data_IF_500163662664
#
_entry.id   IF_500163662664
#
_cell.length_a   1.000
_cell.length_b   1.000
_cell.length_c   1.000
_cell.angle_alpha   90.00
_cell.angle_beta   90.00
_cell.angle_gamma   90.00
#
_symmetry.space_group_name_H-M   'P 1'
#
loop_
_entity.id
_entity.type
_entity.pdbx_description
1 polymer ?
#
# COMPACT_ATOMS: atom_id res chain seq x y z
N UNK A 1 -3.85 -21.36 14.25
CA UNK A 1 -3.00 -21.54 12.94
C UNK A 1 -2.67 -20.17 12.62
N UNK A 2 -1.00 -20.03 12.43
CA UNK A 2 -1.23 -18.50 11.93
C UNK A 2 -1.66 -18.37 11.09
N UNK A 3 -2.59 -17.46 10.11
CA UNK A 3 -2.47 -16.97 9.47
C UNK A 3 -1.76 -16.93 7.94
N UNK A 4 -1.53 -18.03 6.85
CA UNK A 4 -0.26 -17.85 5.78
C UNK A 4 0.05 -16.12 5.84
N UNK A 5 1.67 -16.33 5.47
CA UNK A 5 1.72 -14.96 4.82
C UNK A 5 1.44 -14.48 3.63
N UNK A 6 1.09 -12.76 3.18
CA UNK A 6 0.83 -12.44 1.64
C UNK A 6 2.25 -12.67 0.95
N UNK A 7 1.95 -13.34 0.00
CA UNK A 7 2.80 -13.64 -1.29
C UNK A 7 4.48 -12.81 -1.44
N UNK A 8 3.87 -11.03 -1.32
CA UNK A 8 4.61 -10.08 -1.27
C UNK A 8 5.75 -10.41 -0.29
N UNK A 9 5.47 -11.24 0.81
CA UNK A 9 6.65 -10.61 1.67
C UNK A 9 8.00 -11.40 1.69
N UNK A 10 7.44 -12.47 0.66
CA UNK A 10 8.68 -13.21 -0.41
C UNK A 10 9.81 -12.56 -1.26
N UNK A 11 9.04 -11.42 -1.32
CA UNK A 11 9.81 -10.86 -2.87
C UNK A 11 10.97 -10.13 -2.55
N UNK A 12 11.56 -9.86 -3.48
CA UNK A 12 13.44 -9.10 -3.81
C UNK A 12 12.55 -7.83 -3.41
N UNK A 13 12.69 -6.93 -2.14
CA UNK A 13 12.49 -5.60 -2.16
C UNK A 13 13.36 -4.74 -3.21
N UNK A 14 13.93 -5.32 -3.78
CA UNK A 14 14.59 -4.41 -4.82
C UNK A 14 13.90 -3.98 -6.46
N UNK A 15 13.88 -2.30 -6.95
CA UNK A 15 12.85 -2.17 -7.67
C UNK A 15 13.67 -3.28 -9.29
N UNK A 16 13.01 -3.56 -10.13
CA UNK A 16 13.56 -4.00 -10.88
C UNK A 16 13.60 -3.72 -11.96
N UNK A 17 14.89 -2.53 -12.23
CA UNK A 17 15.18 -1.46 -13.47
C UNK A 17 15.04 -1.84 -14.75
N UNK A 18 15.26 -3.16 -14.82
CA UNK A 18 15.10 -3.65 -16.16
C UNK A 18 13.65 -3.85 -16.85
N UNK A 19 12.67 -4.02 -16.05
CA UNK A 19 11.12 -3.75 -15.83
C UNK A 19 10.67 -2.55 -16.07
N UNK A 20 11.40 -1.64 -15.12
CA UNK A 20 10.80 -0.34 -15.76
C UNK A 20 11.25 -0.03 -17.18
N UNK A 21 11.98 0.60 -17.40
CA UNK A 21 12.65 0.19 -18.85
C UNK A 21 12.05 -0.60 -19.84
N UNK A 22 11.45 -1.79 -19.90
CA UNK A 22 11.19 -2.87 -21.00
C UNK A 22 9.43 -3.02 -21.30
N UNK A 23 9.04 -2.60 -19.82
CA UNK A 23 7.63 -2.71 -20.03
C UNK A 23 6.57 -1.31 -19.88
N UNK A 24 7.39 -0.31 -19.01
CA UNK A 24 7.08 1.06 -19.04
C UNK A 24 7.75 2.10 -20.06
N UNK A 25 8.80 1.69 -20.54
CA UNK A 25 9.38 2.56 -21.76
C UNK A 25 10.69 3.86 -21.29
N UNK A 26 10.16 3.70 -19.54
CA UNK A 26 11.27 4.65 -18.92
C UNK A 26 12.76 5.09 -19.00
N UNK A 27 13.54 5.56 -19.61
CA UNK A 27 14.68 6.11 -19.63
C UNK A 27 15.14 5.53 -18.27
N UNK A 28 16.14 4.70 -18.10
CA UNK A 28 16.37 4.78 -16.25
C UNK A 28 17.52 6.13 -15.87
N UNK A 29 18.08 6.94 -16.76
CA UNK A 29 18.51 8.41 -16.31
C UNK A 29 17.42 9.22 -16.45
N UNK A 30 16.28 8.89 -16.94
CA UNK A 30 14.98 10.30 -16.36
C UNK A 30 14.47 9.68 -15.32
N UNK A 31 14.18 8.22 -15.11
CA UNK A 31 13.42 7.89 -14.32
C UNK A 31 13.83 8.02 -12.97
N UNK A 32 15.41 7.70 -12.62
CA UNK A 32 16.29 7.58 -11.34
C UNK A 32 15.93 8.79 -10.39
N UNK A 33 16.01 10.26 -11.08
CA UNK A 33 15.85 11.34 -10.46
C UNK A 33 14.37 11.46 -10.06
N UNK A 34 13.93 11.09 -10.67
CA UNK A 34 12.15 11.23 -10.67
C UNK A 34 11.53 10.48 -9.14
N UNK A 35 12.08 9.19 -9.60
CA UNK A 35 11.51 8.14 -8.00
C UNK A 35 12.48 8.73 -6.84
N UNK A 36 13.78 9.04 -6.61
CA UNK A 36 14.75 9.64 -5.74
C UNK A 36 13.52 11.15 -5.29
N UNK A 37 13.13 11.65 -6.52
CA UNK A 37 12.26 13.21 -5.84
C UNK A 37 10.87 12.86 -5.35
N UNK A 38 10.60 11.40 -5.46
CA UNK A 38 9.23 11.65 -4.84
C UNK A 38 8.07 12.11 -6.11
N UNK A 39 8.52 11.60 -7.58
CA UNK A 39 7.65 12.18 -8.36
C UNK A 39 6.22 10.93 -8.30
N UNK A 40 4.88 11.07 -8.29
CA UNK A 40 4.13 10.16 -8.33
C UNK A 40 3.82 9.48 -9.11
N UNK A 41 4.51 9.42 -10.20
CA UNK A 41 4.15 8.60 -11.58
C UNK A 41 5.39 7.58 -11.41
N UNK A 42 6.23 8.40 -11.48
CA UNK A 42 7.73 6.98 -11.09
C UNK A 42 7.33 6.06 -10.06
N UNK A 43 6.98 6.52 -8.81
CA UNK A 43 6.42 5.74 -7.82
C UNK A 43 5.52 4.68 -8.38
N UNK A 44 4.50 4.92 -9.04
CA UNK A 44 2.98 3.89 -9.79
C UNK A 44 3.93 3.46 -10.61
N UNK A 45 4.39 3.68 -11.45
CA UNK A 45 5.37 2.49 -12.19
C UNK A 45 6.40 1.93 -11.39
N UNK A 46 7.35 2.24 -10.35
CA UNK A 46 7.84 1.30 -9.24
C UNK A 46 7.04 0.11 -8.87
N UNK A 47 6.37 0.60 -8.54
CA UNK A 47 5.30 -0.34 -7.44
C UNK A 47 4.64 -1.12 -8.19
N UNK A 48 4.05 -0.83 -9.61
CA UNK A 48 3.62 -1.65 -11.21
C UNK A 48 4.95 -2.73 -11.44
N UNK A 49 5.88 -2.08 -12.04
CA UNK A 49 7.03 -2.90 -12.34
C UNK A 49 7.32 -3.93 -11.09
N UNK A 50 7.58 -3.75 -9.82
CA UNK A 50 7.86 -4.23 -9.14
C UNK A 50 6.77 -5.33 -8.14
N UNK A 51 5.76 -5.37 -8.61
CA UNK A 51 4.37 -6.40 -8.61
C UNK A 51 4.75 -7.74 -9.73
N UNK A 52 5.07 -6.97 -10.83
CA UNK A 52 4.77 -7.86 -12.20
C UNK A 52 4.09 -9.02 -12.41
N UNK A 53 2.80 -7.82 -12.74
CA UNK A 53 1.33 -8.38 -12.43
C UNK A 53 1.12 -9.41 -11.72
N UNK A 54 1.55 -9.42 -10.54
CA UNK A 54 1.47 -10.30 -9.62
C UNK A 54 0.14 -9.53 -8.25
N UNK A 55 -0.65 -10.61 -8.20
CA UNK A 55 -1.12 -10.26 -6.61
C UNK A 55 -0.30 -10.09 -5.47
N UNK A 56 0.05 -8.66 -4.69
CA UNK A 56 0.75 -9.04 -3.13
C UNK A 56 0.35 -9.99 -2.32
N UNK A 57 -0.88 -10.21 -2.18
CA UNK A 57 -1.20 -11.30 -0.99
C UNK A 57 -1.55 -12.93 -1.68
N UNK A 58 -1.81 -13.08 -2.98
CA UNK A 58 -1.85 -14.99 -3.25
C UNK A 58 -0.92 -15.18 -4.56
N UNK A 59 -0.23 -14.17 -4.82
CA UNK A 59 0.54 -14.15 -6.09
C UNK A 59 0.01 -14.43 -7.63
N UNK A 60 -1.34 -14.06 -7.42
CA UNK A 60 -2.21 -14.58 -8.90
C UNK A 60 -1.67 -13.57 -9.86
N UNK A 61 -1.65 -13.83 -11.18
CA UNK A 61 -1.37 -13.18 -12.42
C UNK A 61 -2.11 -12.90 -13.33
N UNK A 62 -2.04 -11.63 -13.29
CA UNK A 62 -3.02 -10.28 -13.95
C UNK A 62 -2.65 -9.30 -14.83
N UNK A 63 -3.21 -8.86 -15.89
CA UNK A 63 -2.67 -7.32 -16.40
C UNK A 63 -3.97 -6.79 -15.70
N UNK A 64 -4.64 -6.86 -14.92
CA UNK A 64 -5.94 -5.85 -14.55
C UNK A 64 -6.17 -6.31 -13.10
N UNK A 65 -4.75 -5.72 -11.89
CA UNK A 65 -4.79 -5.78 -10.63
C UNK A 65 -5.25 -4.48 -9.98
N UNK A 66 -5.86 -3.99 -9.27
CA UNK A 66 -6.68 -3.36 -8.87
C UNK A 66 -5.46 -2.90 -7.59
N UNK A 67 -5.34 -1.44 -7.90
CA UNK A 67 -4.85 -0.28 -6.80
C UNK A 67 -5.41 -0.74 -5.18
N UNK A 68 -4.90 -0.84 -4.22
CA UNK A 68 -5.49 -1.35 -3.18
C UNK A 68 -4.87 -0.39 -2.12
N UNK A 69 -5.36 0.51 -1.52
CA UNK A 69 -5.31 1.50 0.04
C UNK A 69 -6.12 1.59 0.85
N UNK A 70 -5.32 2.00 1.67
CA UNK A 70 -5.87 2.57 3.07
C UNK A 70 -6.64 3.89 3.39
N UNK A 71 -8.15 3.47 3.61
CA UNK A 71 -9.32 4.10 3.73
C UNK A 71 -9.31 5.24 4.54
N UNK A 72 -8.33 5.16 5.55
CA UNK A 72 -7.89 6.06 6.87
C UNK A 72 -6.85 7.09 6.17
N UNK A 73 -5.85 6.67 5.89
CA UNK A 73 -4.69 7.49 5.29
C UNK A 73 -5.00 8.05 3.73
N UNK A 74 -5.39 7.15 2.93
CA UNK A 74 -5.68 7.56 1.39
C UNK A 74 -4.46 7.06 0.58
N UNK A 75 -3.62 6.30 1.48
CA UNK A 75 -2.20 5.88 0.75
C UNK A 75 -2.24 4.48 0.18
N UNK A 76 -2.05 4.66 -0.55
CA UNK A 76 -1.47 3.41 -1.58
C UNK A 76 -1.09 1.95 -0.89
N UNK A 77 -1.51 0.89 -0.73
CA UNK A 77 -0.88 0.07 -0.05
C UNK A 77 -0.12 -0.85 -1.36
N UNK A 78 -0.87 -1.70 -2.07
CA UNK A 78 -0.17 -2.39 -2.94
C UNK A 78 -0.94 -2.80 -4.08
N UNK A 79 -0.76 -3.50 -4.99
CA UNK A 79 -1.83 -4.21 -6.51
C UNK A 79 -2.49 -5.60 -5.49
N UNK A 80 -3.63 -5.22 -6.00
CA UNK A 80 -4.50 -6.59 -5.74
C UNK A 80 -5.18 -7.06 -6.77
N UNK A 81 -5.30 -8.73 -7.08
CA UNK A 81 -6.55 -9.10 -7.72
C UNK A 81 -7.90 -8.99 -6.89
N UNK A 82 -8.74 -8.83 -8.24
CA UNK A 82 -10.05 -8.33 -7.86
C UNK A 82 -10.75 -9.18 -6.52
N UNK A 83 -10.53 -10.40 -6.28
CA UNK A 83 -10.73 -11.12 -5.75
C UNK A 83 -10.58 -10.75 -3.79
N UNK A 84 -9.13 -11.00 -4.14
CA UNK A 84 -8.15 -10.65 -2.77
C UNK A 84 -8.57 -8.75 -2.36
N UNK A 85 -8.52 -7.78 -3.33
CA UNK A 85 -9.02 -6.45 -3.02
C UNK A 85 -10.47 -6.44 -2.29
N UNK A 86 -11.48 -7.64 -3.07
CA UNK A 86 -12.80 -7.45 -1.96
C UNK A 86 -12.83 -8.32 -1.11
N UNK A 87 -11.86 -8.83 -0.43
CA UNK A 87 -11.96 -9.87 0.93
C UNK A 87 -10.80 -8.73 1.67
N UNK A 88 -9.82 -8.13 1.47
CA UNK A 88 -9.02 -6.96 2.25
C UNK A 88 -9.83 -6.59 3.48
N UNK A 89 -10.90 -5.90 3.11
CA UNK A 89 -11.43 -4.82 4.25
C UNK A 89 -12.34 -5.69 5.74
N UNK A 90 -12.14 -7.40 4.96
CA UNK A 90 -13.67 -8.47 5.73
C UNK A 90 -12.32 -9.15 6.53
N UNK A 91 -10.78 -9.66 6.24
CA UNK A 91 -10.35 -10.35 6.74
C UNK A 91 -9.02 -9.70 7.58
N UNK A 92 -9.00 -9.88 8.67
CA UNK A 92 -8.22 -10.11 10.09
C UNK A 92 -7.13 -10.85 10.50
N UNK A 93 -6.84 -11.96 9.53
CA UNK A 93 -5.79 -12.56 9.46
C UNK A 93 -5.01 -12.48 8.68
N UNK A 94 -5.03 -12.94 7.18
CA UNK A 94 -4.28 -13.12 6.14
C UNK A 94 -3.82 -11.35 5.68
N UNK A 95 -4.84 -10.82 5.74
CA UNK A 95 -4.54 -9.22 5.10
C UNK A 95 -4.57 -8.42 6.47
N UNK A 96 -4.44 -8.65 8.00
CA UNK A 96 -3.95 -8.11 8.78
C UNK A 96 -2.13 -7.96 8.54
N UNK A 97 -1.39 -8.98 8.07
CA UNK A 97 -0.29 -8.62 7.74
C UNK A 97 -0.04 -8.34 6.53
N UNK A 98 -0.78 -8.34 5.35
CA UNK A 98 -0.80 -7.89 4.35
C UNK A 98 -0.31 -6.08 4.10
N UNK A 99 -1.46 -5.57 5.76
CA UNK A 99 -1.59 -3.91 6.53
C UNK A 99 -0.40 -3.75 6.41
N UNK A 100 0.34 -4.95 7.34
CA UNK A 100 1.52 -4.86 8.66
C UNK A 100 2.88 -4.72 7.97
N UNK A 101 2.82 -4.96 6.40
CA UNK A 101 4.13 -4.64 5.86
C UNK A 101 3.95 -5.13 4.19
N UNK A 102 3.04 -3.67 4.02
CA UNK A 102 2.75 -3.56 2.39
C UNK A 102 3.34 -3.48 0.96
N UNK A 103 3.17 -3.38 0.32
CA UNK A 103 4.36 -3.20 -0.91
C UNK A 103 4.66 -2.24 -0.70
N UNK A 104 3.88 -0.95 -0.85
CA UNK A 104 4.53 0.31 -0.26
C UNK A 104 5.56 0.62 0.72
N UNK A 105 5.07 0.13 1.50
CA UNK A 105 6.15 -0.15 3.06
C UNK A 105 7.40 -0.69 2.68
N UNK A 106 7.11 -2.23 2.23
CA UNK A 106 8.46 -2.85 1.53
C UNK A 106 9.31 -2.12 0.76
N UNK A 107 8.76 -1.14 -0.03
CA UNK A 107 9.31 -0.72 -1.20
C UNK A 107 9.90 0.91 -0.25
N UNK A 108 9.32 1.24 0.85
CA UNK A 108 9.40 2.83 1.45
C UNK A 108 9.08 3.82 0.74
N UNK A 109 7.97 3.39 -0.07
CA UNK A 109 7.11 4.63 -1.02
C UNK A 109 5.89 5.26 -0.22
N UNK A 110 5.59 6.23 -0.60
CA UNK A 110 4.21 6.88 -0.06
C UNK A 110 3.31 7.61 -1.33
N UNK A 111 2.44 7.18 -1.84
CA UNK A 111 1.38 6.92 -3.24
C UNK A 111 0.28 7.94 -2.66
N UNK A 112 -0.15 8.61 -3.34
CA UNK A 112 -1.59 8.79 -2.60
C UNK A 112 -3.00 8.11 -3.97
N UNK A 113 -4.00 7.57 -3.52
CA UNK A 113 -4.79 7.11 -4.33
C UNK A 113 -5.56 7.61 -4.92
N UNK A 114 -5.89 7.75 -6.17
CA UNK A 114 -6.71 8.77 -6.80
C UNK A 114 -7.65 7.34 -7.95
N UNK A 115 -8.82 7.93 -8.24
CA UNK A 115 -9.56 7.69 -8.78
C UNK A 115 -10.39 8.45 -9.60
N UNK A 116 -11.02 8.07 -10.92
CA UNK A 116 -11.77 9.36 -11.64
C UNK A 116 -12.77 9.89 -11.19
N UNK A 117 -13.75 8.76 -10.44
CA UNK A 117 -15.23 9.63 -9.25
C UNK A 117 -14.88 10.05 -8.84
N UNK A 118 -13.76 10.38 -7.67
CA UNK A 118 -13.55 11.04 -6.34
C UNK A 118 -12.79 11.92 -6.30
N UNK A 119 -11.52 11.60 -7.50
CA UNK A 119 -10.31 12.27 -6.99
C UNK A 119 -9.25 11.70 -6.53
N UNK A 120 -8.68 12.47 -5.84
CA UNK A 120 -7.53 12.13 -4.50
C UNK A 120 -8.33 11.69 -3.71
N UNK A 121 -7.81 10.17 -3.06
CA UNK A 121 -8.47 9.78 -1.67
C UNK A 121 -7.92 11.04 -0.43
N UNK A 122 -9.21 11.17 0.04
CA UNK A 122 -9.09 12.11 1.20
C UNK A 122 -9.00 11.44 2.43
N UNK A 123 -7.64 11.76 3.19
CA UNK A 123 -7.96 10.70 4.58
C UNK A 123 -9.22 11.02 5.37
N UNK A 124 -9.59 10.06 6.17
CA UNK A 124 -10.80 10.22 6.89
C UNK A 124 -10.31 11.01 7.92
N UNK A 125 -11.41 11.73 8.09
CA UNK A 125 -11.64 12.74 9.09
C UNK A 125 -12.01 11.91 9.99
N UNK A 126 -10.89 12.59 10.92
CA UNK A 126 -10.36 11.52 12.85
C UNK A 126 -12.19 11.74 13.56
N UNK A 127 -12.93 11.13 13.79
CA UNK A 127 -14.04 10.83 13.81
C UNK A 127 -13.58 10.07 15.70
N UNK A 128 -13.65 10.83 16.93
CA UNK A 128 -12.84 10.23 17.65
C UNK A 128 -14.54 9.23 18.36
N UNK A 129 -15.49 9.44 17.60
CA UNK A 129 -16.45 8.10 18.06
C UNK A 129 -16.34 6.93 17.25
N UNK A 130 -15.48 7.24 16.23
CA UNK A 130 -15.68 5.95 15.09
C UNK A 130 -13.98 5.53 15.32
N UNK A 131 -13.53 5.34 16.14
CA UNK A 131 -12.36 4.77 15.68
C UNK A 131 -12.12 2.70 15.61
N UNK A 132 -12.72 2.82 14.37
CA UNK A 132 -12.62 1.23 13.40
C UNK A 132 -11.24 0.90 14.60
N UNK A 133 -11.02 -0.47 14.58
CA UNK A 133 -9.87 -1.18 15.44
C UNK A 133 -8.75 -1.01 14.30
N UNK A 134 -7.91 0.09 14.04
CA UNK A 134 -6.83 0.22 14.06
C UNK A 134 -5.69 0.48 14.86
N UNK A 135 -4.58 -0.28 14.64
CA UNK A 135 -3.58 -0.31 16.16
C UNK A 135 -2.95 0.86 16.40
N UNK A 136 -2.86 1.82 14.99
CA UNK A 136 -2.08 3.27 15.16
C UNK A 136 -2.96 3.88 15.95
N UNK A 137 -4.45 3.54 15.61
CA UNK A 137 -5.40 4.72 16.31
C UNK A 137 -5.49 4.27 18.22
N UNK A 138 -5.57 3.28 18.41
CA UNK A 138 -5.59 2.49 19.68
C UNK A 138 -4.02 3.04 20.66
N UNK A 139 -2.78 3.11 19.73
CA UNK A 139 -1.96 3.59 20.20
C UNK A 139 -2.01 5.32 20.46
N UNK A 140 -2.34 6.01 19.44
CA UNK A 140 -2.95 7.70 19.58
C UNK A 140 -3.54 7.79 21.03
N UNK A 141 -4.75 6.85 20.95
CA UNK A 141 -5.53 6.92 22.20
C UNK A 141 -5.30 6.98 23.58
N UNK A 142 -4.13 5.91 23.58
CA UNK A 142 -3.51 5.19 24.73
C UNK A 142 -2.13 6.80 24.78
N UNK A 143 -1.64 7.17 24.06
CA UNK A 143 -0.68 7.95 24.08
C UNK A 143 -1.15 9.26 24.92
N UNK A 144 -2.48 9.79 24.21
CA UNK A 144 -3.69 11.26 24.82
C UNK A 144 -3.68 10.86 26.20
N UNK A 145 -4.18 9.06 26.42
CA UNK A 145 -4.77 9.48 27.70
C UNK A 145 -4.17 9.33 29.04
N UNK A 146 -2.52 9.05 28.41
CA UNK A 146 -1.07 9.03 29.53
C UNK A 146 -0.89 10.30 29.90
N UNK A 147 -0.89 11.24 28.61
CA UNK A 147 -0.53 12.49 28.66
C UNK A 147 -1.53 13.74 29.39
N UNK A 148 -2.58 13.47 29.44
CA UNK A 148 -3.58 14.10 30.13
C UNK A 148 -3.77 13.56 31.36
N UNK A 149 -3.32 12.36 32.38
CA UNK A 149 -3.22 12.17 33.47
C UNK A 149 -2.29 12.58 33.93
N UNK A 150 -1.12 13.46 33.38
CA UNK A 150 -0.01 13.84 34.54
C UNK A 150 -0.15 15.49 34.22
N UNK A 151 -1.19 15.85 34.15
CA UNK A 151 -1.45 17.58 34.37
C UNK A 151 -2.45 17.41 35.39
#
# INVERSE_FOLDING_TARGET
MDARDPECWSWDPAIPLGRVADEFGWDLEDFTPRFHNRDEQALRIALAAWHGHRCAVCGFRDLRLLEDHDHDTGLTRGLLCRSCNGKEPHDNGLFRKYRERSPAQILGINLRYWDPWHGWAQPRAIDPNRLDNHPAYALAAKLGERLSMKG
#
